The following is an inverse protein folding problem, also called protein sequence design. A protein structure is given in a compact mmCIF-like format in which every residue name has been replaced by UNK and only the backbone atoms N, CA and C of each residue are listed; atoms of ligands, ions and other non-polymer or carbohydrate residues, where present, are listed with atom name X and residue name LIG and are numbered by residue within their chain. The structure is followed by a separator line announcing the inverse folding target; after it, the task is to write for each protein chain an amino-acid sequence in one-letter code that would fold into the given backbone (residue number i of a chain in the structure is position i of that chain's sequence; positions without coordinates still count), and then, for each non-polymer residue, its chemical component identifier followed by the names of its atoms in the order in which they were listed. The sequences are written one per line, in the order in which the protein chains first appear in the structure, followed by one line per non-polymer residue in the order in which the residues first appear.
data_IF_235819325200
#
_entry.id   IF_235819325200
#
_cell.length_a   1.000
_cell.length_b   1.000
_cell.length_c   1.000
_cell.angle_alpha   90.00
_cell.angle_beta   90.00
_cell.angle_gamma   90.00
#
_symmetry.space_group_name_H-M   'P 1'
#
loop_
_entity.id
_entity.type
_entity.pdbx_description
1 polymer ?
#
# COMPACT_ATOMS: atom_id res chain seq x y z
N UNK A 1 -13.39 9.66 -23.73
CA UNK A 1 -13.61 10.14 -22.55
C UNK A 1 -11.91 10.22 -21.68
N UNK A 2 -11.54 11.16 -21.27
CA UNK A 2 -10.40 11.03 -20.50
C UNK A 2 -10.14 10.31 -19.13
N UNK A 3 -9.47 9.55 -19.24
CA UNK A 3 -9.07 8.40 -17.74
C UNK A 3 -8.79 9.75 -16.76
N UNK A 4 -9.56 9.40 -16.15
CA UNK A 4 -9.24 10.07 -14.37
C UNK A 4 -7.86 9.35 -13.98
N UNK A 5 -7.16 9.83 -13.13
CA UNK A 5 -5.90 9.37 -12.49
C UNK A 5 -6.04 9.57 -10.76
N UNK A 6 -6.11 8.86 -10.09
CA UNK A 6 -6.05 8.65 -8.63
C UNK A 6 -5.08 8.48 -7.88
N UNK A 7 -4.59 9.54 -6.94
CA UNK A 7 -3.39 8.56 -5.72
C UNK A 7 -3.81 8.96 -4.46
N UNK A 8 -3.80 7.46 -3.47
CA UNK A 8 -4.50 7.74 -1.93
C UNK A 8 -3.45 7.45 -1.36
N UNK A 9 -3.03 8.13 -0.58
CA UNK A 9 -2.20 7.31 0.42
C UNK A 9 -2.70 6.12 1.59
N UNK A 10 -2.20 6.83 2.90
CA UNK A 10 -2.16 5.79 3.84
C UNK A 10 -3.39 5.32 4.32
N UNK A 11 -4.21 4.35 4.40
CA UNK A 11 -5.25 3.83 4.70
C UNK A 11 -5.57 3.22 6.15
N UNK A 12 -4.75 2.60 6.55
CA UNK A 12 -4.55 2.26 8.16
C UNK A 12 -6.12 1.96 8.29
N UNK A 13 -6.96 0.83 7.94
CA UNK A 13 -7.73 0.19 8.42
C UNK A 13 -9.20 1.27 8.61
N UNK A 14 -8.96 2.08 7.57
CA UNK A 14 -9.70 3.30 8.16
C UNK A 14 -11.24 3.18 6.97
N UNK A 15 -11.96 2.13 6.63
CA UNK A 15 -12.69 1.40 6.01
C UNK A 15 -13.30 2.62 4.99
N UNK A 16 -14.21 2.93 6.37
CA UNK A 16 -15.51 3.97 6.13
C UNK A 16 -15.38 5.46 5.50
N UNK A 17 -13.96 5.99 5.72
CA UNK A 17 -13.30 7.15 5.08
C UNK A 17 -13.08 6.04 3.38
N UNK A 18 -12.41 5.50 3.73
CA UNK A 18 -11.78 5.03 2.13
C UNK A 18 -12.98 5.06 0.95
N UNK A 19 -13.48 4.30 1.36
CA UNK A 19 -15.48 3.67 1.44
C UNK A 19 -15.58 5.02 0.56
N UNK A 20 -16.26 5.52 1.11
CA UNK A 20 -16.66 7.12 1.33
C UNK A 20 -16.32 7.83 0.34
N UNK A 21 -14.59 8.12 0.14
CA UNK A 21 -13.89 8.27 -0.85
C UNK A 21 -13.80 8.04 -2.33
N UNK A 22 -14.29 6.62 -1.99
CA UNK A 22 -14.01 6.00 -3.37
C UNK A 22 -15.91 6.18 -4.13
N UNK A 23 -16.77 6.16 -3.20
CA UNK A 23 -18.01 6.24 -3.64
C UNK A 23 -19.07 7.56 -4.06
N UNK A 24 -18.52 8.51 -3.06
CA UNK A 24 -18.94 9.48 -2.97
C UNK A 24 -18.11 10.93 -2.76
N UNK A 25 -17.30 10.96 -2.88
CA UNK A 25 -16.10 12.20 -2.98
C UNK A 25 -15.60 12.46 -4.51
N UNK A 26 -14.99 10.81 -5.05
CA UNK A 26 -14.37 10.83 -6.02
C UNK A 26 -15.58 9.74 -7.22
N UNK A 27 -16.47 9.70 -6.98
CA UNK A 27 -17.45 8.30 -7.77
C UNK A 27 -16.68 8.09 -8.75
N UNK A 28 -15.80 6.94 -8.14
CA UNK A 28 -14.65 6.21 -8.85
C UNK A 28 -15.29 5.10 -10.16
N UNK A 29 -15.04 5.27 -11.21
CA UNK A 29 -15.81 4.84 -12.45
C UNK A 29 -14.62 3.64 -13.19
N UNK A 30 -15.21 2.80 -13.54
CA UNK A 30 -14.20 1.69 -14.35
C UNK A 30 -13.01 2.15 -15.31
N UNK A 31 -13.29 3.26 -15.68
CA UNK A 31 -12.48 3.96 -16.72
C UNK A 31 -11.15 4.81 -16.21
N UNK A 32 -11.32 5.19 -14.56
CA UNK A 32 -10.57 5.76 -14.16
C UNK A 32 -9.95 4.61 -13.59
N UNK A 33 -8.34 5.38 -13.51
CA UNK A 33 -6.81 4.43 -12.40
C UNK A 33 -6.68 5.30 -11.48
N UNK A 34 -6.60 4.36 -10.42
CA UNK A 34 -6.68 4.08 -8.95
C UNK A 34 -5.26 3.80 -8.77
N UNK A 35 -4.04 4.56 -7.95
CA UNK A 35 -3.24 4.01 -7.52
C UNK A 35 -3.24 4.19 -5.85
N UNK A 36 -3.05 2.80 -5.09
CA UNK A 36 -2.99 2.82 -3.86
C UNK A 36 -1.93 3.32 -3.15
N UNK A 37 -1.02 3.82 -2.46
CA UNK A 37 0.48 4.02 -1.89
C UNK A 37 0.82 3.36 -0.69
N UNK A 38 0.13 2.29 -0.73
CA UNK A 38 0.29 1.57 0.58
C UNK A 38 0.13 1.48 2.05
N UNK A 39 0.43 0.78 3.13
CA UNK A 39 -0.06 1.11 4.28
C UNK A 39 -1.67 1.48 4.87
N UNK A 40 -2.24 0.01 3.98
CA UNK A 40 -3.72 -0.75 3.54
C UNK A 40 -4.36 -0.90 5.18
N UNK A 41 -3.41 -1.86 6.37
CA UNK A 41 -3.33 -2.09 7.52
C UNK A 41 -2.90 -1.90 8.62
N UNK A 42 -3.63 -1.70 9.68
CA UNK A 42 -2.50 -1.48 10.90
C UNK A 42 -3.20 0.02 11.55
N UNK A 43 -2.98 0.32 12.90
CA UNK A 43 -4.06 1.52 13.42
C UNK A 43 -5.28 1.59 13.40
N UNK A 44 -5.68 1.33 12.23
CA UNK A 44 -7.60 1.41 12.47
C UNK A 44 -8.13 -0.19 12.69
N UNK A 45 -9.22 -0.03 13.08
CA UNK A 45 -10.07 -1.84 13.77
C UNK A 45 -10.87 -2.29 12.31
N UNK A 46 -10.33 -1.41 10.85
CA UNK A 46 -10.92 -2.06 9.75
C UNK A 46 -10.03 -2.87 8.68
N UNK A 47 -8.62 -3.16 8.92
CA UNK A 47 -7.70 -3.56 7.74
C UNK A 47 -8.02 -4.54 7.13
N UNK A 48 -8.86 -5.64 8.24
CA UNK A 48 -9.67 -6.43 6.86
C UNK A 48 -10.28 -6.23 5.81
N UNK A 49 -11.36 -5.48 6.23
CA UNK A 49 -12.71 -4.56 4.78
C UNK A 49 -11.78 -3.73 4.39
N UNK A 50 -10.98 -3.25 4.47
CA UNK A 50 -9.89 -2.44 3.46
C UNK A 50 -9.55 -3.38 1.94
N UNK A 51 -8.77 -4.40 2.71
CA UNK A 51 -8.56 -5.12 1.69
C UNK A 51 -9.30 -6.19 0.91
N UNK A 52 -10.55 -6.62 1.44
CA UNK A 52 -11.79 -7.02 0.90
C UNK A 52 -12.57 -6.21 -0.29
N UNK A 53 -12.20 -5.17 0.18
CA UNK A 53 -13.19 -4.16 -0.86
C UNK A 53 -12.00 -3.99 -1.97
N UNK A 54 -10.62 -3.53 -1.74
CA UNK A 54 -9.51 -3.35 -2.91
C UNK A 54 -9.70 -5.00 -3.56
N UNK A 55 -9.33 -5.79 -3.07
CA UNK A 55 -9.79 -6.88 -4.28
C UNK A 55 -10.89 -7.14 -4.57
N UNK A 56 -12.02 -6.91 -4.10
CA UNK A 56 -13.54 -6.92 -4.60
C UNK A 56 -13.66 -5.91 -5.65
N UNK A 57 -12.98 -4.68 -5.76
CA UNK A 57 -13.17 -3.59 -6.56
C UNK A 57 -12.22 -4.11 -7.63
N UNK A 58 -11.05 -4.62 -7.55
CA UNK A 58 -10.14 -5.98 -8.87
C UNK A 58 -10.98 -6.40 -9.47
N UNK A 59 -11.44 -7.69 -8.20
CA UNK A 59 -12.01 -8.40 -9.22
C UNK A 59 -13.57 -8.34 -9.93
N UNK A 60 -13.94 -6.98 -9.79
CA UNK A 60 -15.16 -5.76 -10.77
C UNK A 60 -14.66 -5.25 -11.67
N UNK A 61 -13.42 -5.32 -11.83
CA UNK A 61 -12.72 -4.79 -13.42
C UNK A 61 -12.02 -3.48 -12.97
N UNK A 62 -12.41 -2.68 -11.82
CA UNK A 62 -11.54 -1.16 -11.87
C UNK A 62 -10.47 -1.69 -11.83
N UNK A 63 -9.64 -0.47 -12.57
CA UNK A 63 -8.01 -0.50 -12.52
C UNK A 63 -7.41 0.35 -11.21
N UNK A 64 -7.44 -0.82 -10.60
CA UNK A 64 -6.80 -0.28 -9.10
C UNK A 64 -5.41 -1.09 -9.10
N UNK A 65 -4.31 -0.05 -8.81
CA UNK A 65 -3.10 -0.66 -8.70
C UNK A 65 -2.40 0.04 -7.09
N UNK A 66 -2.45 -1.38 -6.31
CA UNK A 66 -1.78 -1.30 -4.80
C UNK A 66 -0.60 -1.48 -5.28
N UNK A 67 0.45 -0.42 -4.12
CA UNK A 67 1.80 -1.00 -3.97
C UNK A 67 1.83 -1.08 -2.60
N UNK A 68 3.16 -1.95 -2.21
CA UNK A 68 3.45 -2.07 -0.71
C UNK A 68 3.81 -1.07 -0.31
N UNK A 69 3.32 -0.87 1.10
CA UNK A 69 3.70 -0.17 2.17
C UNK A 69 4.88 -0.91 3.29
N UNK A 70 5.00 -0.07 4.47
CA UNK A 70 6.06 0.11 5.07
C UNK A 70 5.29 -1.35 5.88
N UNK A 71 4.00 -1.15 6.40
CA UNK A 71 2.92 -1.82 7.31
C UNK A 71 2.38 -3.37 6.75
N UNK A 72 2.75 -3.52 5.36
CA UNK A 72 2.09 -4.50 4.76
C UNK A 72 3.95 -5.41 4.65
N UNK A 73 4.91 -4.83 4.66
CA UNK A 73 6.31 -5.83 4.47
C UNK A 73 6.62 -6.49 5.84
N UNK A 74 6.24 -4.92 7.09
CA UNK A 74 6.55 -5.76 8.35
C UNK A 74 5.22 -6.88 8.42
N UNK A 75 4.32 -6.90 7.85
CA UNK A 75 3.48 -8.42 8.02
C UNK A 75 4.07 -8.96 7.86
N UNK A 76 4.79 -9.42 6.21
CA UNK A 76 4.96 -10.16 5.74
C UNK A 76 6.08 -10.52 6.25
N UNK A 77 7.36 -9.88 6.84
CA UNK A 77 8.60 -10.46 7.70
C UNK A 77 8.30 -11.26 8.40
N UNK A 78 6.65 -10.45 9.59
CA UNK A 78 6.74 -11.43 10.69
C UNK A 78 5.95 -12.41 10.75
N UNK A 79 5.11 -12.75 9.25
CA UNK A 79 4.53 -13.80 8.82
C UNK A 79 5.45 -15.18 8.72
N UNK A 80 6.65 -14.86 7.68
CA UNK A 80 7.65 -15.59 7.85
C UNK A 80 8.90 -15.86 9.07
N UNK A 81 8.91 -15.12 9.66
CA UNK A 81 9.56 -14.86 10.56
C UNK A 81 9.58 -14.32 12.26
N UNK A 82 8.68 -15.14 12.68
CA UNK A 82 7.96 -14.97 14.10
C UNK A 82 9.08 -13.86 14.93
N UNK A 83 10.67 -13.89 15.07
CA UNK A 83 11.12 -12.67 15.90
C UNK A 83 10.65 -11.51 15.57
N UNK A 84 10.17 -11.48 13.97
CA UNK A 84 9.22 -9.98 13.78
C UNK A 84 7.94 -9.35 14.29
N UNK A 85 7.79 -10.33 14.60
CA UNK A 85 5.90 -10.28 15.42
C UNK A 85 6.14 -9.08 16.03
N UNK A 86 6.91 -8.38 17.31
CA UNK A 86 6.77 -7.66 18.17
C UNK A 86 6.96 -6.71 17.94
N UNK A 87 8.15 -6.64 16.36
CA UNK A 87 7.87 -4.86 15.42
C UNK A 87 6.73 -5.10 14.88
N UNK A 88 5.89 -5.67 14.27
CA UNK A 88 4.70 -5.46 13.88
C UNK A 88 3.60 -5.11 14.68
N UNK A 89 3.70 -5.45 16.02
CA UNK A 89 2.45 -5.51 16.82
C UNK A 89 2.47 -3.83 17.48
N UNK A 90 3.72 -3.34 17.75
CA UNK A 90 4.14 -2.19 18.29
C UNK A 90 3.71 -0.88 17.10
N UNK A 91 3.90 -1.40 15.72
CA UNK A 91 3.38 -0.59 14.92
C UNK A 91 1.97 -0.62 14.36
N UNK A 92 1.55 -1.16 15.62
CA UNK A 92 0.07 -1.02 15.11
C UNK A 92 -1.03 -2.38 14.71
N UNK A 93 -0.21 -3.71 14.24
CA UNK A 93 -0.59 -4.59 13.82
C UNK A 93 -1.19 -5.28 14.60
N UNK A 94 -1.36 -5.17 15.95
CA UNK A 94 -2.62 -5.49 17.27
C UNK A 94 -4.42 -5.53 16.64
N UNK A 95 -4.13 -3.82 15.63
CA UNK A 95 -5.44 -3.67 15.58
C UNK A 95 -6.03 -4.05 13.92
N UNK A 96 -4.87 -4.88 13.17
CA UNK A 96 -4.92 -5.95 12.49
C UNK A 96 -5.29 -7.15 13.02
N UNK A 97 -4.44 -7.92 13.55
CA UNK A 97 -5.23 -8.94 14.11
C UNK A 97 -6.57 -8.89 14.91
N UNK A 98 -7.26 -7.81 15.48
CA UNK A 98 -8.54 -7.45 15.53
C UNK A 98 -9.48 -8.17 14.64
N UNK A 99 -8.98 -6.91 13.69
CA UNK A 99 -9.94 -6.78 12.48
C UNK A 99 -9.79 -8.14 11.59
N UNK A 100 -8.79 -9.37 11.82
CA UNK A 100 -9.11 -10.28 11.10
C UNK A 100 -9.61 -11.72 11.78
N UNK A 101 -9.77 -11.12 13.29
CA UNK A 101 -10.23 -11.76 14.32
C UNK A 101 -9.51 -13.55 14.59
N UNK A 102 -8.23 -13.03 14.41
CA UNK A 102 -7.56 -14.24 14.79
C UNK A 102 -5.94 -13.64 15.51
N UNK A 103 -5.11 -14.67 16.20
CA UNK A 103 -4.48 -14.62 17.66
C UNK A 103 -3.07 -14.45 17.48
N UNK A 104 -2.64 -15.06 15.87
CA UNK A 104 -1.33 -14.91 15.56
C UNK A 104 -1.01 -14.57 13.71
N UNK A 105 -0.29 -14.09 13.24
CA UNK A 105 -0.46 -13.57 12.25
C UNK A 105 -0.12 -14.77 10.97
N UNK A 106 -0.29 -15.90 11.59
CA UNK A 106 -0.13 -17.33 11.22
C UNK A 106 -1.21 -17.68 10.53
N UNK A 107 -2.33 -17.31 11.37
CA UNK A 107 -3.85 -17.50 11.12
C UNK A 107 -4.36 -16.96 9.52
N UNK A 108 -3.18 -15.86 8.91
CA UNK A 108 -3.87 -15.36 8.48
C UNK A 108 -4.34 -16.01 7.20
N UNK A 109 -5.52 -16.02 6.44
CA UNK A 109 -6.01 -16.86 5.49
C UNK A 109 -5.05 -16.82 3.93
N UNK A 110 -4.38 -17.38 3.12
CA UNK A 110 -3.35 -17.71 2.30
C UNK A 110 -4.04 -16.68 0.69
N UNK A 111 -5.14 -16.45 0.88
CA UNK A 111 -5.35 -15.52 -0.23
C UNK A 111 -4.79 -13.96 0.41
N UNK A 112 -4.87 -13.32 1.16
CA UNK A 112 -4.23 -12.34 2.32
C UNK A 112 -2.72 -12.08 1.68
N UNK A 113 -2.58 -13.27 2.20
CA UNK A 113 -0.95 -13.56 1.99
C UNK A 113 -0.28 -13.39 0.67
N UNK A 114 -1.26 -13.72 -0.18
CA UNK A 114 -0.77 -14.03 -1.90
C UNK A 114 -1.02 -12.97 -2.30
N UNK A 115 -2.42 -11.74 -1.51
CA UNK A 115 -2.46 -10.31 -2.40
C UNK A 115 -1.09 -9.22 -1.50
N UNK A 116 -1.09 -9.47 -0.56
CA UNK A 116 0.18 -8.48 -0.07
C UNK A 116 1.79 -9.25 -0.65
N UNK A 117 1.71 -10.04 -1.36
CA UNK A 117 3.23 -10.87 -2.01
C UNK A 117 2.81 -10.14 -3.24
N UNK A 118 1.28 -9.84 -3.74
CA UNK A 118 1.35 -9.24 -5.23
C UNK A 118 1.82 -7.53 -5.54
N UNK A 119 2.23 -6.88 -3.97
CA UNK A 119 1.96 -5.99 -4.48
C UNK A 119 3.26 -5.14 -4.77
N UNK A 120 3.23 -3.79 -5.56
CA UNK A 120 4.57 -3.77 -6.16
C UNK A 120 5.07 -2.91 -5.13
N UNK A 121 6.41 -2.32 -5.30
CA UNK A 121 7.26 -1.57 -4.97
C UNK A 121 7.01 -0.12 -5.14
N UNK A 122 6.60 0.01 -6.56
CA UNK A 122 6.53 1.57 -7.06
C UNK A 122 5.62 0.70 -8.58
N UNK A 123 5.42 1.99 -9.25
CA UNK A 123 3.95 1.68 -10.42
C UNK A 123 4.77 3.09 -11.18
N UNK A 124 5.16 3.01 -12.53
CA UNK A 124 5.25 4.24 -13.64
C UNK A 124 3.74 4.47 -14.31
N UNK A 125 2.98 5.78 -14.63
CA UNK A 125 2.14 6.16 -15.52
C UNK A 125 2.27 7.48 -15.86
N UNK A 126 2.73 7.14 -17.34
CA UNK A 126 2.34 8.35 -18.22
C UNK A 126 4.17 9.04 -17.57
N UNK A 127 4.16 10.34 -17.15
CA UNK A 127 5.54 11.24 -16.71
C UNK A 127 5.59 10.87 -14.99
N UNK A 128 4.45 10.12 -14.41
CA UNK A 128 4.57 9.72 -12.91
C UNK A 128 5.26 8.65 -12.67
N UNK A 129 5.90 8.37 -11.08
CA UNK A 129 6.13 7.46 -10.53
C UNK A 129 5.79 7.45 -9.40
N UNK A 130 4.83 6.10 -9.04
CA UNK A 130 4.48 6.28 -7.73
C UNK A 130 4.80 5.42 -7.11
N UNK A 131 5.60 5.57 -5.77
CA UNK A 131 5.89 4.77 -4.93
C UNK A 131 5.51 4.92 -3.04
N UNK A 132 5.43 4.45 -2.10
CA UNK A 132 5.15 4.63 -1.05
C UNK A 132 5.89 5.67 -0.15
N UNK A 133 7.17 5.45 -0.11
CA UNK A 133 7.92 6.42 0.86
C UNK A 133 8.72 7.29 -0.32
N UNK A 134 9.85 6.73 -0.72
CA UNK A 134 10.85 7.83 -1.63
C UNK A 134 11.75 7.22 -2.04
N UNK A 135 13.16 7.83 -2.21
CA UNK A 135 14.56 6.95 -3.08
C UNK A 135 15.53 7.76 -2.42
N UNK A 136 16.60 6.62 -2.24
CA UNK A 136 17.99 7.76 -1.42
C UNK A 136 18.03 8.55 -2.35
N UNK A 137 18.69 9.70 -1.93
CA UNK A 137 19.21 10.64 -2.66
C UNK A 137 20.53 10.46 -3.21
N UNK A 138 21.12 9.61 -3.37
CA UNK A 138 22.51 9.19 -3.74
C UNK A 138 22.73 7.88 -4.56
N UNK A 139 21.40 7.58 -4.77
CA UNK A 139 21.75 6.11 -5.50
C UNK A 139 21.73 6.65 -7.11
N UNK A 140 22.61 5.60 -7.76
CA UNK A 140 22.57 5.59 -9.00
C UNK A 140 21.65 4.90 -9.89
N UNK A 141 21.09 4.18 -9.04
CA UNK A 141 19.90 3.19 -9.63
C UNK A 141 18.83 3.56 -8.28
N UNK A 142 17.88 4.30 -9.00
CA UNK A 142 16.63 3.96 -7.03
C UNK A 142 16.05 2.63 -7.24
N UNK A 143 15.42 2.75 -8.75
CA UNK A 143 14.96 0.90 -8.07
C UNK A 143 15.39 -0.14 -7.26
N UNK A 144 16.83 -0.36 -7.63
CA UNK A 144 17.55 -0.98 -6.86
C UNK A 144 17.43 -0.99 -5.23
N UNK A 145 17.08 -0.18 -4.54
CA UNK A 145 16.89 -0.22 -3.08
C UNK A 145 15.69 0.03 -2.69
N UNK A 146 14.78 -1.27 -2.85
CA UNK A 146 13.61 -1.52 -2.43
C UNK A 146 12.87 -1.32 -1.16
N UNK A 147 14.06 -0.51 -0.02
CA UNK A 147 13.66 -0.78 1.37
C UNK A 147 13.78 0.79 1.24
N UNK A 148 13.62 1.81 0.61
CA UNK A 148 13.78 3.41 0.42
C UNK A 148 12.81 3.53 -0.13
N UNK A 149 12.12 3.00 -1.41
CA UNK A 149 10.86 2.77 -1.54
C UNK A 149 9.63 3.01 -0.88
N UNK A 150 9.79 2.24 0.64
CA UNK A 150 8.54 1.91 1.58
C UNK A 150 9.52 2.52 3.13
N UNK A 151 10.54 3.09 3.40
CA UNK A 151 10.97 3.61 4.56
C UNK A 151 11.28 4.73 4.63
N UNK A 152 11.80 5.85 3.44
CA UNK A 152 12.37 6.93 3.64
C UNK A 152 11.62 7.81 3.40
N UNK A 153 12.25 8.92 4.26
CA UNK A 153 10.86 10.06 5.08
C UNK A 153 11.77 11.66 4.46
N UNK A 154 12.40 11.38 3.34
CA UNK A 154 12.96 12.24 2.75
C UNK A 154 12.75 13.28 1.51
N UNK A 155 12.22 14.03 1.33
CA UNK A 155 11.95 14.61 -0.22
C UNK A 155 12.93 14.04 -1.01
N UNK A 156 11.90 13.29 -2.18
CA UNK A 156 12.72 12.92 -3.18
C UNK A 156 13.23 14.33 -4.58
N UNK A 157 12.99 15.19 -4.13
CA UNK A 157 13.49 16.48 -5.00
C UNK A 157 14.63 16.92 -4.69
N UNK A 158 15.35 16.51 -4.02
CA UNK A 158 16.83 16.76 -4.00
C UNK A 158 17.17 16.04 -4.43
N UNK A 159 17.04 14.93 -5.32
CA UNK A 159 17.86 14.31 -6.35
C UNK A 159 17.80 14.34 -7.31
N UNK A 160 18.69 14.65 -8.19
CA UNK A 160 19.08 15.37 -9.55
C UNK A 160 18.77 14.17 -10.58
N UNK A 161 18.31 12.96 -10.54
CA UNK A 161 18.32 11.71 -11.53
C UNK A 161 17.04 12.31 -11.73
N UNK A 162 15.82 12.25 -10.51
CA UNK A 162 14.96 12.12 -10.94
C UNK A 162 14.04 13.65 -11.53
N UNK A 163 14.66 14.58 -11.06
CA UNK A 163 14.05 15.76 -11.30
C UNK A 163 14.87 16.48 -12.83
N UNK A 164 15.20 15.29 -13.92
CA UNK A 164 15.66 15.27 -15.39
C UNK A 164 14.75 15.24 -16.52
N UNK A 165 13.08 14.68 -15.68
CA UNK A 165 12.71 14.44 -16.95
C UNK A 165 11.28 15.60 -17.03
N UNK A 166 11.96 17.05 -17.10
CA UNK A 166 10.40 17.55 -17.40
C UNK A 166 11.01 17.88 -19.15
#
# INVERSE_FOLDING_TARGET
MNKRLFAIGDIHGCFNAFQLMLEQKIQLEKSDKLILLGDYIDRGIQSKEVIDYIMDLQAKGFDIVPLLGNHESMLLDAFNNEIRTPTCIQNGGSETLKSFKIASLTEIEPKYVEFFKGLSYSFAFKEYLFVHAGFHDFDINPFADKYSMIWVCRPAYENPLLMKKR
#
